data_IF_517797856405
#
_entry.id   IF_517797856405
#
_cell.length_a   1.000
_cell.length_b   1.000
_cell.length_c   1.000
_cell.angle_alpha   90.00
_cell.angle_beta   90.00
_cell.angle_gamma   90.00
#
_symmetry.space_group_name_H-M   'P 1'
#
loop_
_entity.id
_entity.type
_entity.pdbx_description
1 polymer ?
#
# COMPACT_ATOMS: atom_id res chain seq x y z
N UNK A 1 10.62 4.61 -21.07
CA UNK A 1 11.20 4.00 -19.75
C UNK A 1 10.73 5.26 -18.83
N UNK A 2 9.51 4.84 -17.89
CA UNK A 2 9.40 6.26 -16.69
C UNK A 2 10.72 5.62 -15.40
N UNK A 3 11.70 6.91 -15.96
CA UNK A 3 12.31 7.30 -14.86
C UNK A 3 11.75 7.50 -13.66
N UNK A 4 11.52 6.49 -12.68
CA UNK A 4 11.17 6.23 -11.46
C UNK A 4 12.08 7.25 -10.86
N UNK A 5 12.25 7.74 -10.17
CA UNK A 5 13.24 8.70 -9.30
C UNK A 5 14.07 7.51 -8.27
N UNK A 6 15.21 7.13 -7.76
CA UNK A 6 15.30 6.43 -6.98
C UNK A 6 15.47 7.23 -5.47
N UNK A 7 14.20 6.66 -4.85
CA UNK A 7 13.78 7.67 -3.91
C UNK A 7 14.49 6.85 -2.46
N UNK A 8 15.80 7.37 -1.49
CA UNK A 8 16.10 6.79 -0.47
C UNK A 8 15.02 6.88 0.31
N UNK A 9 14.27 6.00 0.55
CA UNK A 9 13.22 5.11 1.31
C UNK A 9 13.33 4.98 2.77
N UNK A 10 14.87 5.21 3.38
CA UNK A 10 15.56 5.10 4.71
C UNK A 10 15.33 4.20 5.35
N UNK A 11 15.66 2.77 4.65
CA UNK A 11 15.65 1.23 4.44
C UNK A 11 16.30 0.68 3.90
N UNK A 12 16.42 -0.52 4.79
CA UNK A 12 17.82 -1.69 3.86
C UNK A 12 16.67 -2.46 2.65
N UNK A 13 18.05 -2.81 1.65
CA UNK A 13 17.23 -3.75 0.86
C UNK A 13 16.59 -5.43 1.33
N UNK A 14 16.87 -5.44 2.42
CA UNK A 14 16.22 -6.29 3.34
C UNK A 14 14.95 -6.11 3.93
N UNK A 15 14.71 -5.08 4.20
CA UNK A 15 13.54 -4.50 4.88
C UNK A 15 12.36 -4.16 3.80
N UNK A 16 12.75 -3.69 2.60
CA UNK A 16 12.22 -3.25 1.76
C UNK A 16 11.86 -4.89 1.11
N UNK A 17 12.91 -5.69 0.50
CA UNK A 17 12.02 -7.06 0.43
C UNK A 17 10.81 -7.93 1.18
N UNK A 18 10.92 -7.88 2.76
CA UNK A 18 10.38 -8.03 3.25
C UNK A 18 8.95 -7.30 3.59
N UNK A 19 8.89 -6.65 2.92
CA UNK A 19 7.64 -5.51 2.58
C UNK A 19 6.78 -5.71 1.01
N UNK A 20 7.99 -6.17 0.13
CA UNK A 20 7.29 -6.44 -0.99
C UNK A 20 6.44 -7.58 -1.14
N UNK A 21 7.05 -8.90 -0.59
CA UNK A 21 6.85 -9.91 0.08
C UNK A 21 5.64 -10.15 0.83
N UNK A 22 5.36 -9.40 1.56
CA UNK A 22 4.04 -9.49 2.05
C UNK A 22 2.65 -8.42 1.05
N UNK A 23 2.88 -7.74 -0.23
CA UNK A 23 2.48 -7.11 -0.79
C UNK A 23 2.60 -5.85 -0.58
N UNK A 24 3.19 -5.08 -0.01
CA UNK A 24 3.30 -3.71 0.25
C UNK A 24 4.33 -3.26 -1.11
N UNK A 25 4.12 -2.10 -0.91
CA UNK A 25 4.81 -1.16 -2.41
C UNK A 25 5.45 0.23 -1.94
N UNK A 26 6.63 -0.39 -1.26
CA UNK A 26 6.91 1.16 -0.32
C UNK A 26 7.40 2.60 -1.37
N UNK A 27 7.88 2.45 -2.53
CA UNK A 27 7.82 3.73 -3.57
C UNK A 27 6.34 3.96 -3.78
N UNK A 28 5.54 3.02 -4.18
CA UNK A 28 4.37 3.94 -3.99
C UNK A 28 4.07 4.99 -2.57
N UNK A 29 3.91 3.93 -1.70
CA UNK A 29 3.81 4.34 -0.58
C UNK A 29 4.00 6.25 -0.15
N UNK A 30 5.50 5.67 -0.53
CA UNK A 30 6.04 7.36 -0.60
C UNK A 30 5.49 8.43 -1.69
N UNK A 31 4.97 7.70 -2.58
CA UNK A 31 4.26 8.99 -3.94
C UNK A 31 3.29 9.18 -2.77
N UNK A 32 2.35 8.36 -2.58
CA UNK A 32 0.83 8.94 -1.66
C UNK A 32 1.15 10.07 -0.55
N UNK A 33 2.06 9.87 0.48
CA UNK A 33 2.55 10.93 1.47
C UNK A 33 3.85 12.73 0.86
N UNK A 34 4.40 12.28 -0.28
CA UNK A 34 5.07 13.31 -0.73
C UNK A 34 4.28 14.20 -2.00
N UNK A 35 3.25 13.88 -2.93
CA UNK A 35 2.71 14.07 -3.55
C UNK A 35 1.31 14.16 -3.29
N UNK A 36 0.56 13.30 -2.70
CA UNK A 36 -1.00 13.67 -2.13
C UNK A 36 -1.04 14.09 -0.72
N UNK A 37 -0.20 14.13 0.34
CA UNK A 37 -0.05 14.63 1.32
C UNK A 37 -0.76 13.92 2.27
N UNK A 38 -0.98 12.57 1.76
CA UNK A 38 -1.61 11.48 2.70
C UNK A 38 -1.19 10.72 3.68
N UNK A 39 -1.93 10.71 5.06
CA UNK A 39 -1.28 10.05 5.93
C UNK A 39 -0.88 8.92 5.91
N UNK A 40 0.59 8.89 7.04
CA UNK A 40 1.64 7.36 6.77
C UNK A 40 0.90 6.26 6.81
N UNK A 41 0.13 5.81 8.07
CA UNK A 41 -0.68 5.01 8.38
C UNK A 41 -1.92 4.98 7.07
N UNK A 42 -2.46 5.71 6.45
CA UNK A 42 -3.57 5.70 5.22
C UNK A 42 -2.49 5.28 3.79
N UNK A 43 -1.21 5.79 4.05
CA UNK A 43 -0.76 5.64 2.50
C UNK A 43 -0.26 3.89 2.21
N UNK A 44 -0.20 3.12 4.01
CA UNK A 44 0.29 2.62 4.05
C UNK A 44 -0.46 1.38 3.89
N UNK A 45 -1.89 1.78 3.80
CA UNK A 45 -2.87 0.46 3.85
C UNK A 45 -3.38 0.39 2.32
N UNK A 46 -3.39 1.37 1.48
CA UNK A 46 -3.77 1.86 0.16
C UNK A 46 -2.52 1.22 -0.75
N UNK A 47 -1.13 1.24 -0.31
CA UNK A 47 -0.11 0.67 -1.01
C UNK A 47 -0.09 -1.12 -1.01
N UNK A 48 -0.81 -1.21 0.25
CA UNK A 48 -0.71 -2.79 0.27
C UNK A 48 -1.81 -3.31 0.07
N UNK A 49 -2.89 -2.44 -0.64
CA UNK A 49 -4.11 -3.29 -1.58
C UNK A 49 -3.87 -3.63 -3.01
N UNK A 50 -3.19 -2.27 -2.98
CA UNK A 50 -2.43 -2.22 -4.85
C UNK A 50 -1.88 -3.24 -4.76
N UNK A 51 -0.70 -3.27 -4.26
CA UNK A 51 0.92 -4.60 -4.46
C UNK A 51 -0.10 -6.03 -4.27
N UNK A 52 -1.42 -5.88 -3.58
CA UNK A 52 -1.61 -7.14 -3.84
C UNK A 52 -2.76 -7.69 -4.62
N UNK A 53 -2.94 -6.52 -5.42
CA UNK A 53 -3.55 -6.19 -6.43
C UNK A 53 -2.97 -6.39 -7.86
N UNK A 54 -1.71 -5.81 -7.63
CA UNK A 54 -0.90 -5.83 -9.01
C UNK A 54 0.31 -6.95 -8.82
N UNK A 55 0.94 -7.54 -7.84
CA UNK A 55 2.06 -8.26 -7.88
C UNK A 55 1.33 -10.10 -7.83
N UNK A 56 0.77 -10.21 -7.18
CA UNK A 56 -0.13 -11.64 -7.04
C UNK A 56 -1.78 -11.82 -7.30
N UNK A 57 -2.43 -11.11 -8.70
CA UNK A 57 -3.81 -10.98 -8.94
C UNK A 57 -4.46 -12.18 -8.04
N UNK A 58 -5.09 -11.72 -7.48
CA UNK A 58 -5.51 -13.21 -6.01
C UNK A 58 -6.69 -14.02 -7.21
N UNK A 59 -5.99 -15.38 -6.82
CA UNK A 59 -6.42 -16.32 -7.51
C UNK A 59 -7.37 -17.07 -6.75
N UNK A 60 -7.39 -17.46 -5.23
CA UNK A 60 -8.43 -17.99 -4.49
C UNK A 60 -9.07 -17.24 -3.92
N UNK A 61 -9.67 -17.73 -2.94
CA UNK A 61 -10.95 -17.08 -1.69
C UNK A 61 -10.05 -16.64 -0.95
N UNK A 62 -9.30 -17.05 -0.30
CA UNK A 62 -8.13 -16.61 0.69
C UNK A 62 -7.35 -15.07 0.12
N UNK A 63 -7.10 -15.33 -1.01
CA UNK A 63 -6.15 -14.09 -1.43
C UNK A 63 -7.30 -13.12 -1.69
N UNK A 64 -8.41 -13.09 -2.13
CA UNK A 64 -9.60 -12.29 -1.89
C UNK A 64 -9.83 -11.71 -0.83
N UNK A 65 -10.21 -12.89 0.36
CA UNK A 65 -10.50 -12.07 1.49
C UNK A 65 -9.06 -10.95 2.03
N UNK A 66 -8.18 -11.70 1.61
CA UNK A 66 -7.10 -10.71 2.27
C UNK A 66 -7.19 -9.12 1.24
N UNK A 67 -7.04 -9.01 0.06
CA UNK A 67 -7.76 -7.66 -0.31
C UNK A 67 -8.57 -7.24 0.12
N UNK A 68 -9.80 -8.01 -0.28
CA UNK A 68 -11.05 -6.96 0.17
C UNK A 68 -11.02 -6.81 1.88
N UNK A 69 -10.29 -7.26 2.69
CA UNK A 69 -9.79 -6.86 4.34
C UNK A 69 -8.68 -5.85 3.85
N UNK A 70 -8.04 -5.72 3.43
CA UNK A 70 -7.12 -4.49 3.38
C UNK A 70 -7.56 -3.26 2.43
N UNK A 71 -8.80 -3.47 1.89
CA UNK A 71 -9.97 -2.69 1.13
C UNK A 71 -10.63 -2.18 2.41
N UNK A 72 -11.06 -2.77 3.13
CA UNK A 72 -12.44 -2.42 4.02
C UNK A 72 -11.41 -1.66 5.27
N UNK A 73 -9.94 -1.76 5.67
CA UNK A 73 -9.24 -1.18 6.34
C UNK A 73 -9.26 0.00 5.94
N UNK A 74 -8.71 0.53 4.46
CA UNK A 74 -9.16 1.81 4.01
C UNK A 74 -10.22 2.47 4.05
N UNK A 75 -11.28 1.95 3.84
CA UNK A 75 -12.85 2.45 3.87
C UNK A 75 -13.19 2.52 5.50
N UNK A 76 -13.22 1.96 6.14
CA UNK A 76 -13.59 2.11 7.76
C UNK A 76 -13.03 3.73 8.03
N UNK A 77 -11.74 4.19 7.69
CA UNK A 77 -11.09 5.14 8.03
C UNK A 77 -11.89 6.59 7.51
N UNK A 78 -12.65 6.32 6.27
CA UNK A 78 -13.45 7.59 5.83
C UNK A 78 -14.84 7.79 6.64
N UNK A 79 -15.50 6.48 6.81
CA UNK A 79 -17.19 6.67 7.71
C UNK A 79 -16.54 7.41 9.30
N UNK A 80 -15.52 7.54 9.67
CA UNK A 80 -14.94 8.01 10.72
C UNK A 80 -14.87 9.24 10.68
N UNK A 81 -14.67 10.35 9.79
CA UNK A 81 -14.96 11.62 9.20
C UNK A 81 -15.58 12.23 8.70
N UNK A 82 -16.61 11.83 8.27
CA UNK A 82 -17.56 11.97 7.77
C UNK A 82 -19.03 12.62 8.67
N UNK A 83 -18.58 12.18 9.86
CA UNK A 83 -19.51 12.20 11.18
C UNK A 83 -19.01 13.82 12.16
N UNK A 84 -18.70 14.79 11.02
CA UNK A 84 -18.19 15.80 11.97
C UNK A 84 -18.55 17.36 11.37
#
# INVERSE_FOLDING_TARGET
MTDQPIHNLDMTDTEYAALVSKGYDPTFERGLLEVFGEDSAKARKITRFIGLLKTVSPETDQEWKNAMGAWDDVCSQYDSNDSK
#
